data_IF_505243633132
#
_entry.id   IF_505243633132
#
_cell.length_a   1.000
_cell.length_b   1.000
_cell.length_c   1.000
_cell.angle_alpha   90.00
_cell.angle_beta   90.00
_cell.angle_gamma   90.00
#
_symmetry.space_group_name_H-M   'P 1'
#
loop_
_entity.id
_entity.type
_entity.pdbx_description
1 polymer ?
#
# COMPACT_ATOMS: atom_id res chain seq x y z
N UNK A 1 32.37 -27.46 62.64
CA UNK A 1 31.73 -28.17 61.73
C UNK A 1 30.27 -27.86 61.91
N UNK A 2 29.13 -27.75 62.94
CA UNK A 2 27.82 -27.27 62.57
C UNK A 2 27.35 -26.14 62.31
N UNK A 3 28.22 -24.98 62.69
CA UNK A 3 28.20 -23.67 62.57
C UNK A 3 28.46 -23.45 60.66
N UNK A 4 29.64 -24.28 60.15
CA UNK A 4 29.90 -24.21 58.74
C UNK A 4 28.87 -24.12 57.79
N UNK A 5 28.48 -25.64 58.29
CA UNK A 5 26.96 -26.16 57.59
C UNK A 5 25.63 -25.89 57.72
N UNK A 6 25.52 -24.80 58.31
CA UNK A 6 24.24 -23.54 58.71
C UNK A 6 24.67 -23.07 57.62
N UNK A 7 25.61 -21.92 57.66
CA UNK A 7 26.23 -20.53 56.71
C UNK A 7 26.36 -21.38 55.76
N UNK A 8 27.04 -22.53 54.77
CA UNK A 8 26.88 -23.13 53.56
C UNK A 8 25.17 -23.04 53.23
N UNK A 9 24.32 -23.90 54.15
CA UNK A 9 22.75 -23.75 53.58
C UNK A 9 22.26 -22.90 53.21
N UNK A 10 22.87 -21.33 54.14
CA UNK A 10 22.05 -20.06 54.19
C UNK A 10 22.46 -19.90 52.64
N UNK A 11 23.53 -19.32 52.43
CA UNK A 11 24.42 -19.09 51.17
C UNK A 11 23.63 -19.77 49.90
N UNK A 12 23.58 -21.25 49.90
CA UNK A 12 23.46 -22.09 49.00
C UNK A 12 21.13 -21.62 48.43
N UNK A 13 20.43 -21.61 49.80
CA UNK A 13 19.29 -21.11 49.55
C UNK A 13 19.18 -20.00 48.83
N UNK A 14 19.99 -18.64 49.68
CA UNK A 14 20.19 -17.63 49.23
C UNK A 14 20.57 -17.45 47.47
N UNK A 15 21.25 -18.10 46.55
CA UNK A 15 21.48 -18.08 45.95
C UNK A 15 20.66 -19.13 44.90
N UNK A 16 19.91 -19.80 45.36
CA UNK A 16 19.42 -20.46 44.47
C UNK A 16 17.26 -19.23 44.49
N UNK A 17 17.51 -18.75 45.83
CA UNK A 17 16.69 -17.60 45.91
C UNK A 17 16.67 -16.11 44.76
N UNK A 18 18.04 -15.96 44.34
CA UNK A 18 18.21 -14.99 43.79
C UNK A 18 18.58 -15.50 41.95
N UNK A 19 18.49 -16.38 42.10
CA UNK A 19 18.73 -17.55 40.42
C UNK A 19 17.51 -17.43 40.01
N UNK A 20 16.46 -17.94 41.10
CA UNK A 20 14.76 -18.33 40.67
C UNK A 20 14.38 -16.62 40.43
N UNK A 21 14.27 -15.73 41.23
CA UNK A 21 14.02 -14.19 40.62
C UNK A 21 14.36 -13.62 39.47
N UNK A 22 15.76 -14.09 39.11
CA UNK A 22 16.32 -13.67 37.86
C UNK A 22 16.07 -14.00 37.10
N UNK A 23 15.58 -15.34 37.14
CA UNK A 23 14.58 -16.30 35.95
C UNK A 23 13.13 -15.95 35.55
N UNK A 24 12.77 -15.40 37.10
CA UNK A 24 10.95 -15.09 36.85
C UNK A 24 11.09 -13.58 36.54
N UNK A 25 12.33 -12.81 36.42
CA UNK A 25 12.69 -11.42 36.22
C UNK A 25 12.76 -11.60 34.40
N UNK A 26 13.14 -12.53 34.27
CA UNK A 26 13.41 -12.93 32.30
C UNK A 26 12.22 -13.70 31.91
N UNK A 27 11.46 -14.00 32.69
CA UNK A 27 10.04 -14.30 32.24
C UNK A 27 9.27 -13.14 31.09
N UNK A 28 9.58 -12.85 29.58
CA UNK A 28 9.01 -11.61 29.27
C UNK A 28 7.71 -12.19 29.39
N UNK A 29 6.39 -11.87 29.51
CA UNK A 29 5.01 -12.19 28.93
C UNK A 29 4.83 -11.67 27.26
N UNK A 30 4.40 -12.61 26.80
CA UNK A 30 3.84 -11.94 25.15
C UNK A 30 2.60 -11.96 25.39
N UNK A 31 2.74 -10.60 24.47
CA UNK A 31 1.37 -9.73 23.74
C UNK A 31 0.20 -10.83 23.56
N UNK A 32 -1.12 -10.41 24.39
CA UNK A 32 -1.91 -11.41 23.99
C UNK A 32 -3.26 -10.46 23.59
N UNK A 33 -3.01 -9.27 23.51
CA UNK A 33 -4.07 -8.31 22.79
C UNK A 33 -4.00 -9.02 21.31
N UNK A 34 -5.26 -8.80 20.99
CA UNK A 34 -5.89 -9.42 19.50
C UNK A 34 -5.23 -8.12 18.48
N UNK A 35 -4.35 -7.12 18.54
CA UNK A 35 -3.02 -6.52 17.57
C UNK A 35 -2.33 -7.49 17.96
N UNK A 36 -1.72 -7.74 18.94
CA UNK A 36 -0.47 -8.64 18.14
C UNK A 36 -0.15 -9.83 18.10
N UNK A 37 -1.59 -10.37 18.63
CA UNK A 37 -1.92 -11.79 17.75
C UNK A 37 -2.37 -11.44 16.14
N UNK A 38 -3.16 -10.96 15.72
CA UNK A 38 -3.28 -10.51 14.17
C UNK A 38 -1.98 -10.18 13.57
N UNK A 39 -0.97 -9.43 14.23
CA UNK A 39 0.49 -8.91 13.30
C UNK A 39 1.21 -10.02 13.77
N UNK A 40 1.16 -10.88 14.70
CA UNK A 40 2.06 -11.70 14.19
C UNK A 40 1.81 -12.95 14.02
N UNK A 41 0.29 -13.57 13.23
CA UNK A 41 -0.08 -14.45 12.41
C UNK A 41 0.25 -13.92 11.25
N UNK A 42 0.16 -12.66 10.75
CA UNK A 42 0.31 -12.21 9.66
C UNK A 42 1.98 -12.10 9.47
N UNK A 43 2.48 -11.83 9.90
CA UNK A 43 4.84 -11.85 10.26
C UNK A 43 4.80 -13.35 10.34
N UNK A 44 4.12 -14.29 10.62
CA UNK A 44 4.37 -15.88 10.47
C UNK A 44 4.35 -16.70 9.29
N UNK A 45 2.66 -16.19 8.87
CA UNK A 45 2.10 -16.10 7.37
C UNK A 45 3.09 -15.62 6.40
N UNK A 46 3.76 -14.98 6.57
CA UNK A 46 5.05 -14.41 4.97
C UNK A 46 5.98 -14.85 5.51
N UNK A 47 6.65 -15.33 6.42
CA UNK A 47 8.04 -16.25 6.11
C UNK A 47 8.19 -17.74 5.67
N UNK A 48 9.24 -17.68 5.43
CA UNK A 48 9.58 -19.47 4.62
C UNK A 48 10.41 -19.42 5.77
N UNK A 49 10.36 -20.59 6.74
CA UNK A 49 11.20 -21.29 7.85
C UNK A 49 11.73 -22.15 7.40
N UNK A 50 12.04 -22.72 5.93
CA UNK A 50 12.81 -23.24 5.43
C UNK A 50 14.21 -22.80 4.86
N UNK A 51 14.35 -21.18 4.54
CA UNK A 51 14.82 -20.73 4.27
C UNK A 51 16.36 -20.33 5.48
N UNK A 52 17.70 -20.17 5.36
CA UNK A 52 18.31 -19.83 6.50
C UNK A 52 18.13 -18.25 5.98
N UNK A 53 17.82 -17.83 7.32
CA UNK A 53 17.77 -16.38 7.36
C UNK A 53 19.44 -15.32 7.68
N UNK A 54 20.27 -16.09 7.70
CA UNK A 54 21.54 -15.66 7.58
C UNK A 54 22.05 -15.96 6.36
N UNK A 55 21.59 -16.36 4.97
CA UNK A 55 22.20 -16.38 3.46
C UNK A 55 21.06 -15.57 2.76
N UNK A 56 19.83 -16.02 3.10
CA UNK A 56 18.98 -15.21 2.78
C UNK A 56 18.00 -14.49 3.58
N UNK A 57 17.97 -13.92 3.63
CA UNK A 57 16.83 -13.26 5.10
C UNK A 57 15.70 -12.37 4.22
N UNK A 58 15.67 -11.89 2.73
CA UNK A 58 14.79 -11.62 2.00
C UNK A 58 13.54 -13.36 1.71
N UNK A 59 14.44 -14.12 0.99
CA UNK A 59 13.60 -15.45 1.33
C UNK A 59 12.83 -15.79 2.54
N UNK A 60 13.68 -15.83 3.61
CA UNK A 60 13.15 -16.18 5.00
C UNK A 60 11.89 -15.47 5.64
N UNK A 61 11.97 -13.76 4.64
CA UNK A 61 11.55 -12.48 5.75
C UNK A 61 9.92 -12.51 4.96
N UNK A 62 10.06 -13.28 3.53
CA UNK A 62 9.11 -12.67 2.60
C UNK A 62 8.36 -13.98 1.49
N UNK A 63 9.15 -14.95 2.24
CA UNK A 63 9.13 -16.57 0.59
C UNK A 63 7.26 -16.92 1.04
N UNK A 64 7.36 -17.12 2.07
CA UNK A 64 5.89 -17.08 1.76
C UNK A 64 4.62 -16.46 1.66
N UNK A 65 5.17 -15.28 2.11
CA UNK A 65 4.11 -14.04 1.06
C UNK A 65 3.68 -14.14 -0.39
N UNK A 66 4.99 -14.24 -1.14
CA UNK A 66 5.23 -14.73 -2.69
C UNK A 66 4.53 -15.77 -2.80
N UNK A 67 4.69 -16.59 -2.20
CA UNK A 67 4.04 -17.75 -3.12
C UNK A 67 2.27 -17.87 -2.80
N UNK A 68 1.70 -17.30 -1.74
CA UNK A 68 0.65 -17.24 -1.71
C UNK A 68 -0.31 -15.97 -2.16
N UNK A 69 1.05 -15.08 -2.69
CA UNK A 69 0.31 -13.74 -3.55
C UNK A 69 0.86 -13.44 -4.76
N UNK A 70 0.41 -14.50 -6.14
CA UNK A 70 0.81 -14.37 -6.98
C UNK A 70 0.31 -12.76 -7.72
N UNK A 71 1.08 -12.05 -8.62
CA UNK A 71 0.84 -11.11 -9.44
C UNK A 71 -0.45 -11.18 -10.14
N UNK A 72 -1.96 -10.15 -9.65
CA UNK A 72 -3.13 -10.22 -9.77
C UNK A 72 -3.11 -9.98 -11.37
N UNK A 73 -4.18 -10.19 -11.89
CA UNK A 73 -4.26 -9.41 -13.36
C UNK A 73 -4.27 -7.67 -13.42
N UNK A 74 -4.01 -7.24 -14.92
CA UNK A 74 -3.79 -6.20 -14.16
C UNK A 74 -2.84 -5.29 -13.86
N UNK A 75 -2.00 -5.59 -12.93
CA UNK A 75 -0.81 -5.72 -12.52
C UNK A 75 0.53 -6.29 -12.67
N UNK A 76 1.45 -5.17 -12.95
CA UNK A 76 2.31 -6.09 -13.57
C UNK A 76 3.67 -6.42 -12.33
N UNK A 77 3.63 -5.70 -11.41
CA UNK A 77 3.89 -5.98 -9.79
C UNK A 77 3.26 -6.17 -8.57
N UNK A 78 3.66 -7.18 -7.61
CA UNK A 78 2.67 -7.20 -6.42
C UNK A 78 3.55 -7.02 -5.00
N UNK A 79 3.10 -6.48 -4.01
CA UNK A 79 3.92 -5.92 -3.64
C UNK A 79 2.61 -5.22 -2.31
N UNK A 80 4.03 -4.73 -0.57
CA UNK A 80 2.72 -3.97 -0.08
C UNK A 80 2.57 -3.17 -0.17
N UNK A 81 2.82 -2.06 -1.21
CA UNK A 81 2.51 -0.64 -1.96
C UNK A 81 1.51 -0.91 -2.58
N UNK A 82 1.44 -1.81 -3.66
CA UNK A 82 0.34 -2.10 -3.93
C UNK A 82 -0.81 -2.28 -3.32
N UNK A 83 -0.32 -3.65 -2.37
CA UNK A 83 -1.99 -3.98 -1.72
C UNK A 83 -2.32 -2.48 -0.95
N UNK A 84 -1.76 -1.56 -0.43
CA UNK A 84 -1.98 -0.56 0.49
C UNK A 84 -3.03 0.50 -0.97
N UNK A 85 -2.01 0.20 -1.87
CA UNK A 85 -2.99 2.08 -3.20
C UNK A 85 -4.31 0.96 -3.37
N UNK A 86 -4.18 -0.56 -3.69
CA UNK A 86 -5.61 -0.73 -4.02
C UNK A 86 -6.86 -0.37 -3.04
N UNK A 87 -6.30 -0.36 -1.37
CA UNK A 87 -7.35 -0.60 -0.65
C UNK A 87 -7.59 0.81 -0.79
N UNK A 88 -6.47 2.29 -0.59
CA UNK A 88 -6.99 3.47 -1.11
C UNK A 88 -7.95 4.10 -1.80
N UNK A 89 -7.37 3.05 -2.83
CA UNK A 89 -8.39 3.42 -4.10
C UNK A 89 -10.07 2.98 -3.74
N UNK A 90 -9.93 1.76 -3.21
CA UNK A 90 -11.56 1.44 -3.04
C UNK A 90 -11.89 1.98 -2.05
N UNK A 91 -11.38 2.88 -1.19
CA UNK A 91 -11.88 3.60 -0.06
C UNK A 91 -12.42 5.64 -0.78
N UNK A 92 -11.27 5.69 -1.33
CA UNK A 92 -11.48 7.24 -2.32
C UNK A 92 -12.65 6.58 -3.34
N UNK A 93 -12.84 5.93 -3.92
CA UNK A 93 -14.04 5.35 -4.90
C UNK A 93 -15.20 5.42 -3.76
N UNK A 94 -15.34 4.95 -2.65
CA UNK A 94 -16.46 4.66 -1.43
C UNK A 94 -16.81 6.29 -1.05
N UNK A 95 -15.92 7.49 -1.45
CA UNK A 95 -16.08 8.63 -0.85
C UNK A 95 -16.42 9.37 -1.79
N UNK A 96 -16.34 8.56 -3.18
CA UNK A 96 -16.76 9.74 -4.67
C UNK A 96 -17.93 9.22 -4.75
N UNK A 97 -18.12 7.79 -4.70
CA UNK A 97 -19.61 7.45 -5.24
C UNK A 97 -20.71 7.65 -4.18
N UNK A 98 -20.75 8.60 -3.01
CA UNK A 98 -21.27 8.61 -2.15
C UNK A 98 -22.16 10.08 -2.27
N UNK A 99 -23.00 10.07 -2.28
CA UNK A 99 -23.84 12.07 -2.86
C UNK A 99 -24.43 12.41 -1.51
N UNK A 100 -24.47 11.23 -0.49
CA UNK A 100 -25.95 11.72 0.63
C UNK A 100 -24.61 13.05 1.25
N UNK A 101 -23.62 13.17 1.30
CA UNK A 101 -23.05 14.44 2.16
C UNK A 101 -23.05 15.35 1.20
N UNK A 102 -23.63 15.82 0.12
CA UNK A 102 -22.91 16.74 -1.24
C UNK A 102 -23.10 17.95 -0.47
N UNK A 103 -23.96 18.33 0.71
CA UNK A 103 -24.36 19.78 0.88
C UNK A 103 -23.32 20.20 2.29
N UNK A 104 -22.10 19.17 2.70
CA UNK A 104 -21.64 19.40 3.65
C UNK A 104 -20.08 19.50 2.69
N UNK A 105 -19.89 19.38 1.55
CA UNK A 105 -18.70 19.22 0.75
C UNK A 105 -18.33 20.38 0.34
N UNK A 106 -17.11 20.72 0.64
CA UNK A 106 -16.25 22.10 0.17
C UNK A 106 -16.04 21.97 -1.44
N UNK A 107 -15.92 23.30 -1.98
CA UNK A 107 -16.40 23.36 -3.69
C UNK A 107 -15.02 22.49 -4.36
N UNK A 108 -13.71 22.43 -3.89
CA UNK A 108 -12.77 21.60 -3.96
C UNK A 108 -13.37 20.23 -3.90
N UNK A 109 -13.85 19.60 -3.17
CA UNK A 109 -14.21 18.13 -2.96
C UNK A 109 -15.55 18.03 -4.08
N UNK A 110 -16.57 18.78 -4.51
CA UNK A 110 -17.27 18.89 -5.16
C UNK A 110 -16.95 18.72 -6.70
N UNK A 111 -15.86 19.36 -7.01
CA UNK A 111 -15.27 19.79 -8.34
C UNK A 111 -14.48 17.94 -8.60
N UNK A 112 -13.48 17.71 -7.41
CA UNK A 112 -13.38 16.20 -7.22
C UNK A 112 -14.48 15.10 -7.58
N UNK A 113 -15.50 15.16 -7.00
CA UNK A 113 -16.87 14.43 -7.62
C UNK A 113 -17.04 14.01 -8.83
N UNK A 114 -17.38 15.55 -9.34
CA UNK A 114 -17.92 15.90 -10.35
C UNK A 114 -16.71 15.40 -11.47
N UNK A 115 -15.46 15.26 -11.64
CA UNK A 115 -14.82 15.02 -11.80
C UNK A 115 -14.63 13.68 -11.88
N UNK A 116 -14.51 12.98 -11.07
CA UNK A 116 -14.82 10.94 -11.30
C UNK A 116 -15.92 10.81 -11.86
N UNK A 117 -17.00 11.67 -11.52
CA UNK A 117 -18.74 11.02 -12.11
C UNK A 117 -18.46 11.16 -13.71
N UNK A 118 -17.50 11.97 -14.43
CA UNK A 118 -17.45 12.49 -15.75
C UNK A 118 -16.38 11.69 -16.20
N UNK A 119 -15.58 10.96 -15.44
CA UNK A 119 -14.88 9.47 -15.93
C UNK A 119 -15.79 8.28 -15.73
N UNK A 120 -16.36 8.26 -14.94
CA UNK A 120 -16.91 6.93 -14.78
C UNK A 120 -18.46 7.11 -15.58
N UNK A 121 -18.56 7.70 -16.37
CA UNK A 121 -20.26 8.05 -17.33
C UNK A 121 -19.27 7.45 -18.63
N UNK A 122 -18.88 5.75 -18.51
CA UNK A 122 -18.46 5.20 -19.95
C UNK A 122 -19.53 5.74 -21.41
N UNK A 123 -20.99 5.47 -20.64
CA UNK A 123 -21.97 5.85 -21.70
C UNK A 123 -22.07 6.84 -23.03
N UNK A 124 -20.98 8.12 -22.01
CA UNK A 124 -21.09 9.65 -23.06
C UNK A 124 -19.47 9.56 -23.33
N UNK A 125 -18.53 8.78 -22.57
CA UNK A 125 -17.41 8.48 -23.77
C UNK A 125 -17.18 7.21 -24.63
N UNK A 126 -18.24 6.14 -24.91
CA UNK A 126 -18.59 5.77 -25.48
C UNK A 126 -19.22 6.54 -27.17
N UNK A 127 -20.69 6.94 -26.63
CA UNK A 127 -21.09 8.00 -27.39
C UNK A 127 -19.99 9.03 -28.43
N UNK A 128 -19.08 9.64 -27.36
CA UNK A 128 -18.43 10.80 -28.41
C UNK A 128 -16.89 10.29 -28.76
N UNK A 129 -16.58 8.79 -28.79
CA UNK A 129 -15.43 8.15 -29.74
C UNK A 129 -14.42 9.01 -29.39
N UNK A 130 -13.53 8.83 -30.58
CA UNK A 130 -12.57 9.81 -30.86
C UNK A 130 -12.67 11.32 -31.18
N UNK A 131 -13.98 11.70 -30.75
CA UNK A 131 -14.08 12.88 -31.58
C UNK A 131 -13.56 14.02 -30.93
N UNK A 132 -13.69 14.01 -29.07
CA UNK A 132 -13.49 15.24 -28.91
C UNK A 132 -11.53 15.32 -29.03
N UNK A 133 -10.53 14.52 -29.08
CA UNK A 133 -9.52 14.21 -29.52
C UNK A 133 -9.41 14.69 -31.06
N UNK A 134 -9.96 14.18 -32.13
CA UNK A 134 -10.10 14.50 -33.18
C UNK A 134 -10.00 16.30 -33.63
N UNK A 135 -10.89 16.57 -32.66
CA UNK A 135 -11.55 18.39 -32.99
C UNK A 135 -10.16 19.08 -32.15
N UNK A 136 -9.84 18.65 -31.06
CA UNK A 136 -7.97 18.76 -30.86
C UNK A 136 -7.05 19.23 -31.56
N UNK A 137 -7.17 18.07 -32.26
CA UNK A 137 -5.35 17.56 -32.97
C UNK A 137 -5.77 18.90 -34.61
N UNK A 138 -7.40 19.06 -34.64
CA UNK A 138 -7.56 19.76 -36.47
C UNK A 138 -7.70 21.41 -35.42
N UNK A 139 -7.68 21.41 -34.17
CA UNK A 139 -8.12 23.31 -33.65
C UNK A 139 -6.15 23.24 -33.46
N UNK A 140 -5.68 22.64 -33.32
CA UNK A 140 -3.88 22.26 -33.62
C UNK A 140 -3.08 22.62 -35.02
N UNK A 141 -4.00 22.26 -36.35
CA UNK A 141 -3.39 22.33 -37.41
C UNK A 141 -2.96 20.80 -38.05
N UNK A 142 -3.77 19.90 -37.66
CA UNK A 142 -4.13 18.51 -38.13
C UNK A 142 -3.00 17.48 -38.04
N UNK A 143 -2.87 16.11 -38.19
CA UNK A 143 -1.83 15.59 -38.05
C UNK A 143 -1.74 14.81 -39.76
N UNK A 144 -0.80 14.74 -40.05
CA UNK A 144 -0.50 13.71 -41.40
C UNK A 144 -1.36 12.06 -41.38
N UNK A 145 -1.45 11.93 -40.11
CA UNK A 145 -1.88 10.86 -40.12
C UNK A 145 -3.68 10.66 -40.91
N UNK A 146 -4.38 11.30 -40.52
CA UNK A 146 -6.03 11.91 -40.31
C UNK A 146 -6.05 12.58 -41.24
N UNK A 147 -5.74 14.04 -41.31
CA UNK A 147 -5.32 14.90 -42.61
C UNK A 147 -4.26 15.25 -43.27
N UNK A 148 -4.37 15.86 -44.60
CA UNK A 148 -3.11 16.35 -44.85
C UNK A 148 -2.30 17.81 -43.71
N UNK A 149 -1.13 17.65 -42.78
CA UNK A 149 -0.41 18.59 -42.77
C UNK A 149 -0.98 20.07 -43.02
N UNK A 150 -1.98 20.71 -42.42
CA UNK A 150 -2.04 22.17 -42.31
C UNK A 150 -0.56 22.73 -42.17
N UNK A 151 0.11 23.94 -42.53
CA UNK A 151 0.83 24.83 -42.76
C UNK A 151 0.69 25.37 -41.36
N UNK A 152 1.03 24.26 -40.12
CA UNK A 152 0.86 25.02 -38.73
C UNK A 152 2.13 25.70 -38.68
N UNK A 153 2.70 26.26 -37.76
CA UNK A 153 3.91 26.72 -36.83
C UNK A 153 4.19 26.33 -35.83
N UNK A 154 5.35 24.97 -35.75
CA UNK A 154 5.92 23.89 -35.06
C UNK A 154 5.53 25.10 -33.54
N UNK A 155 5.86 26.42 -33.67
CA UNK A 155 5.75 27.76 -32.20
C UNK A 155 5.00 27.79 -31.68
N UNK A 156 3.64 27.98 -32.27
CA UNK A 156 2.30 27.78 -32.39
C UNK A 156 1.87 26.94 -31.67
N UNK A 157 1.99 25.70 -32.26
CA UNK A 157 1.37 24.23 -31.87
C UNK A 157 2.02 23.87 -30.12
N UNK A 158 3.28 24.38 -30.16
CA UNK A 158 4.59 24.23 -28.90
C UNK A 158 3.91 24.50 -27.98
N UNK A 159 3.17 26.20 -27.93
CA UNK A 159 2.90 27.17 -27.21
C UNK A 159 1.65 26.83 -26.64
N UNK A 160 0.68 26.32 -27.57
CA UNK A 160 -0.35 25.95 -27.33
C UNK A 160 -0.27 24.51 -26.45
N UNK A 161 0.18 23.74 -26.88
CA UNK A 161 0.21 22.67 -25.65
C UNK A 161 0.77 22.52 -24.25
N UNK A 162 1.86 23.54 -24.53
CA UNK A 162 2.71 23.92 -23.13
C UNK A 162 2.18 24.96 -22.04
N UNK A 163 1.72 25.72 -22.84
CA UNK A 163 0.38 27.05 -22.15
C UNK A 163 -0.23 26.69 -21.00
N UNK A 164 -0.57 25.14 -20.73
CA UNK A 164 -1.83 24.75 -20.35
C UNK A 164 -0.88 23.60 -18.79
N UNK A 165 0.32 24.20 -18.85
CA UNK A 165 1.03 23.05 -18.00
C UNK A 165 1.79 24.25 -17.08
#
# INVERSE_FOLDING_TARGET
EKRLLIVTLILFLGLLASLSVLLFQYQTQPCLTQACISVSSSILGSLDQGADPCEDFFRYACGGWIESNPIPDGHSRWGIFNKLWEHNQAALKSLLENTTATSSLSEAERKVQRYYQSCMNESRIEELQAKPLVDQIQKLGGWNISTPSGEGSFNEMLLAVVAHY
#
